data_IF_945415558258
#
_entry.id   IF_945415558258
#
_cell.length_a   1.000
_cell.length_b   1.000
_cell.length_c   1.000
_cell.angle_alpha   90.00
_cell.angle_beta   90.00
_cell.angle_gamma   90.00
#
_symmetry.space_group_name_H-M   'P 1'
#
loop_
_entity.id
_entity.type
_entity.pdbx_description
1 polymer ?
#
# COMPACT_ATOMS: atom_id res chain seq x y z
N UNK A 1 14.34 -11.86 -7.67
CA UNK A 1 12.98 -11.02 -7.24
C UNK A 1 13.02 -11.65 -5.40
N UNK A 2 13.15 -10.46 -4.63
CA UNK A 2 13.22 -10.57 -3.34
C UNK A 2 11.51 -10.56 -2.95
N UNK A 3 11.56 -11.32 -1.63
CA UNK A 3 10.09 -11.31 -0.70
C UNK A 3 10.51 -10.89 0.76
N UNK A 4 9.37 -10.97 1.39
CA UNK A 4 9.59 -10.81 2.55
C UNK A 4 7.89 -10.72 3.53
N UNK A 5 8.57 -11.25 4.72
CA UNK A 5 6.49 -11.53 5.21
C UNK A 5 6.55 -10.44 6.20
N UNK A 6 5.34 -9.61 6.15
CA UNK A 6 5.26 -8.60 6.89
C UNK A 6 4.06 -8.72 7.96
N UNK A 7 4.32 -8.53 9.11
CA UNK A 7 3.37 -8.93 10.30
C UNK A 7 2.29 -7.84 10.05
N UNK A 8 0.81 -8.43 10.28
CA UNK A 8 -0.43 -7.85 10.21
C UNK A 8 -1.42 -8.72 11.07
N UNK A 9 -1.88 -7.80 12.57
CA UNK A 9 -2.28 -8.74 13.23
C UNK A 9 -2.13 -9.99 13.74
N UNK A 10 -2.43 -10.80 14.08
CA UNK A 10 -2.33 -12.25 14.54
C UNK A 10 -2.10 -12.79 13.21
N UNK A 11 -1.28 -12.44 12.32
CA UNK A 11 -1.30 -12.96 10.77
C UNK A 11 -0.33 -12.28 10.28
N UNK A 12 -0.43 -12.34 8.74
CA UNK A 12 1.00 -11.99 7.85
C UNK A 12 0.53 -11.97 6.66
N UNK A 13 1.00 -10.30 5.82
CA UNK A 13 0.65 -10.43 4.56
C UNK A 13 2.44 -10.49 3.64
N UNK A 14 2.55 -10.60 2.44
CA UNK A 14 3.56 -10.88 1.55
C UNK A 14 3.87 -9.84 0.82
N UNK A 15 4.96 -9.06 0.96
CA UNK A 15 5.89 -8.13 0.15
C UNK A 15 6.46 -9.28 -0.67
N UNK A 16 6.83 -8.25 -2.10
CA UNK A 16 7.59 -8.97 -3.33
C UNK A 16 7.98 -7.33 -3.72
N UNK A 17 9.43 -7.34 -3.85
CA UNK A 17 9.87 -6.04 -4.34
C UNK A 17 11.23 -6.53 -5.38
N UNK A 18 11.13 -5.18 -6.42
CA UNK A 18 12.68 -4.82 -6.64
C UNK A 18 12.92 -3.30 -6.70
N UNK A 19 13.42 -2.88 -6.92
CA UNK A 19 13.93 -1.38 -7.04
C UNK A 19 12.50 -0.71 -8.41
N UNK A 20 12.19 -1.71 -8.95
CA UNK A 20 10.91 -1.06 -10.16
C UNK A 20 9.85 -0.89 -9.35
N UNK A 21 9.01 -1.91 -8.02
CA UNK A 21 8.16 -2.14 -8.14
C UNK A 21 8.06 -2.57 -6.16
N UNK A 22 7.03 -2.41 -5.54
CA UNK A 22 6.43 -3.14 -4.26
C UNK A 22 5.35 -3.29 -4.57
N UNK A 23 5.37 -4.54 -4.22
CA UNK A 23 3.69 -5.33 -4.41
C UNK A 23 3.74 -6.43 -3.05
N UNK A 24 2.24 -5.77 -2.08
CA UNK A 24 1.85 -6.41 -1.22
C UNK A 24 0.67 -7.41 -1.65
N UNK A 25 0.54 -8.56 -0.98
CA UNK A 25 -0.55 -9.41 -1.31
C UNK A 25 -1.02 -10.14 0.03
N UNK A 26 -2.16 -10.34 0.26
CA UNK A 26 -2.93 -10.95 0.77
C UNK A 26 -4.06 -11.85 0.14
N UNK A 27 -5.29 -12.52 0.50
CA UNK A 27 -6.13 -13.33 0.15
C UNK A 27 -7.47 -13.04 -1.07
N UNK A 28 -7.36 -11.68 -0.41
CA UNK A 28 -8.57 -11.12 -1.01
C UNK A 28 -8.43 -9.62 -1.77
N UNK A 29 -6.77 -9.26 -0.88
CA UNK A 29 -6.25 -7.85 -1.47
C UNK A 29 -4.88 -8.02 -2.23
N UNK A 30 -4.44 -7.31 -3.01
CA UNK A 30 -3.21 -7.08 -4.06
C UNK A 30 -3.03 -5.72 -3.95
N UNK A 31 -1.72 -4.95 -3.85
CA UNK A 31 -1.65 -3.58 -4.23
C UNK A 31 -0.27 -3.70 -4.70
N UNK A 32 -0.25 -3.61 -5.80
CA UNK A 32 1.44 -2.85 -6.43
C UNK A 32 1.57 -1.13 -6.48
N UNK A 33 3.30 -1.08 -6.56
CA UNK A 33 3.28 0.14 -6.71
C UNK A 33 4.25 0.32 -7.46
N UNK A 34 4.15 1.10 -8.58
CA UNK A 34 4.98 1.24 -9.33
C UNK A 34 5.49 2.85 -9.87
N UNK A 35 6.71 3.26 -10.66
CA UNK A 35 6.87 4.56 -11.03
C UNK A 35 5.40 5.33 -11.57
N UNK A 36 5.06 5.73 -10.90
CA UNK A 36 4.08 6.94 -11.42
C UNK A 36 2.58 5.85 -11.86
N UNK A 37 2.15 4.56 -10.68
CA UNK A 37 1.19 4.09 -11.23
C UNK A 37 1.05 2.93 -9.71
N UNK A 38 -0.14 3.21 -8.69
CA UNK A 38 -0.72 2.14 -8.10
C UNK A 38 -1.80 1.73 -8.24
N UNK A 39 -1.65 0.23 -8.50
CA UNK A 39 -3.02 -0.54 -8.66
C UNK A 39 -3.09 -1.31 -7.46
N UNK A 40 -4.69 -1.56 -7.30
CA UNK A 40 -5.32 -2.16 -6.16
C UNK A 40 -6.40 -3.06 -6.63
N UNK A 41 -6.64 -4.32 -6.25
CA UNK A 41 -7.24 -5.37 -6.66
C UNK A 41 -8.06 -4.81 -5.24
N UNK A 42 -9.16 -5.52 -5.16
CA UNK A 42 -10.59 -5.54 -4.40
C UNK A 42 -11.43 -3.82 -4.26
N UNK A 43 -10.46 -3.17 -4.83
CA UNK A 43 -11.68 -1.79 -4.60
C UNK A 43 -12.45 -1.51 -4.88
N UNK A 44 -13.03 -0.67 -3.98
CA UNK A 44 -14.38 -0.08 -3.63
C UNK A 44 -14.18 1.35 -4.15
N UNK A 45 -14.64 2.25 -3.50
CA UNK A 45 -14.33 3.69 -3.98
C UNK A 45 -12.94 4.32 -4.04
N UNK A 46 -12.39 5.00 -4.57
CA UNK A 46 -11.17 6.13 -4.77
C UNK A 46 -11.96 7.15 -4.66
N UNK A 47 -11.31 8.35 -4.12
CA UNK A 47 -11.67 9.54 -3.43
C UNK A 47 -9.45 10.44 -3.38
N UNK A 48 -10.31 11.55 -3.84
CA UNK A 48 -8.63 12.40 -3.65
C UNK A 48 -9.20 13.91 -2.83
N UNK A 49 -8.03 13.89 -1.79
CA UNK A 49 -8.38 15.18 -1.29
C UNK A 49 -7.30 16.05 -1.39
N UNK A 50 -7.08 17.64 -1.04
CA UNK A 50 -6.20 18.51 -1.03
C UNK A 50 -5.74 18.60 0.33
N UNK A 51 -4.76 18.22 0.80
CA UNK A 51 -4.40 18.72 2.11
C UNK A 51 -3.25 19.78 2.20
N UNK A 52 -3.25 20.57 3.78
CA UNK A 52 -2.20 21.40 4.14
C UNK A 52 -2.58 22.25 2.98
N UNK A 53 -3.26 22.85 2.44
CA UNK A 53 -3.05 24.34 1.60
C UNK A 53 -2.61 24.02 0.36
N UNK A 54 -2.95 23.14 -0.28
CA UNK A 54 -2.55 22.27 -1.21
C UNK A 54 -1.15 21.79 -1.48
N UNK A 55 -0.21 21.34 -0.47
CA UNK A 55 0.84 21.24 -0.20
C UNK A 55 1.43 19.21 -0.15
N UNK A 56 -0.12 19.16 0.02
CA UNK A 56 -0.28 17.34 -0.38
C UNK A 56 -1.46 16.99 -0.77
N UNK A 57 -1.40 15.79 -1.71
CA UNK A 57 -2.98 15.41 -2.28
C UNK A 57 -2.85 13.98 -1.03
N UNK A 58 -4.08 13.66 -0.96
CA UNK A 58 -4.52 12.31 -0.41
C UNK A 58 -5.37 11.56 -1.46
N UNK A 59 -4.85 10.38 -1.80
CA UNK A 59 -5.58 9.62 -2.43
C UNK A 59 -6.24 8.16 -1.14
N UNK A 60 -7.72 8.21 -1.01
CA UNK A 60 -8.18 7.13 -0.02
C UNK A 60 -9.02 6.08 -1.21
N UNK A 61 -8.66 4.85 -1.12
CA UNK A 61 -9.24 3.82 -1.94
C UNK A 61 -10.04 2.99 -0.75
N UNK A 62 -10.90 2.55 -0.47
CA UNK A 62 -11.70 1.97 0.24
C UNK A 62 -11.76 0.74 -0.60
N UNK A 63 -11.51 -0.34 0.58
CA UNK A 63 -11.78 -2.27 0.08
C UNK A 63 -12.23 -2.69 1.08
N UNK A 64 -12.43 -4.04 0.85
CA UNK A 64 -13.16 -5.07 1.78
C UNK A 64 -11.96 -5.48 2.95
N UNK A 65 -12.42 -5.68 4.09
CA UNK A 65 -11.71 -6.11 5.35
C UNK A 65 -10.38 -6.98 4.60
N UNK A 66 -8.78 -6.53 5.10
CA UNK A 66 -8.18 -7.74 4.36
C UNK A 66 -8.19 -8.93 5.36
N UNK A 67 -8.31 -9.77 4.17
CA UNK A 67 -8.32 -11.53 4.87
C UNK A 67 -6.58 -11.80 4.77
N UNK A 68 -6.05 -11.94 5.60
CA UNK A 68 -4.23 -12.26 5.66
C UNK A 68 -4.12 -13.56 5.45
N UNK A 69 -2.76 -14.03 5.03
CA UNK A 69 -2.47 -15.44 5.31
C UNK A 69 -2.54 -15.58 6.65
N UNK A 70 -3.24 -17.01 7.35
CA UNK A 70 -2.24 -17.81 8.61
C UNK A 70 -0.79 -17.63 8.62
N UNK A 71 -0.66 -17.56 9.78
CA UNK A 71 0.96 -17.71 10.46
C UNK A 71 1.98 -18.81 9.48
N UNK A 72 0.96 -20.15 9.48
CA UNK A 72 1.22 -21.08 8.95
C UNK A 72 1.62 -21.20 7.25
N UNK A 73 1.21 -20.66 6.74
CA UNK A 73 0.70 -20.14 5.39
C UNK A 73 2.01 -19.14 4.69
N UNK A 74 2.21 -18.49 5.82
CA UNK A 74 3.74 -17.31 5.97
C UNK A 74 5.38 -18.44 5.85
N UNK A 75 5.85 -18.77 4.66
CA UNK A 75 7.25 -19.65 4.87
C UNK A 75 8.41 -17.87 4.96
N UNK A 76 8.53 -17.83 6.10
CA UNK A 76 9.64 -17.39 6.56
C UNK A 76 9.38 -16.43 7.98
N UNK A 77 10.54 -15.01 8.46
CA UNK A 77 10.27 -14.49 9.45
C UNK A 77 9.45 -13.95 9.23
N UNK A 78 8.81 -13.64 10.31
CA UNK A 78 7.62 -12.46 10.37
C UNK A 78 8.07 -11.50 10.92
N UNK A 79 8.54 -9.91 9.59
CA UNK A 79 9.29 -8.60 10.33
C UNK A 79 8.08 -7.90 10.18
N UNK A 80 8.20 -7.03 11.26
CA UNK A 80 7.67 -5.35 11.89
C UNK A 80 7.76 -3.94 10.86
N UNK A 81 9.37 -4.49 10.89
CA UNK A 81 10.19 -3.72 9.68
C UNK A 81 11.18 -3.99 8.64
N UNK A 82 10.80 -3.54 7.51
CA UNK A 82 11.44 -4.39 6.18
C UNK A 82 12.40 -3.00 5.54
N UNK A 83 13.52 -2.62 5.71
CA UNK A 83 14.18 -1.85 4.79
C UNK A 83 14.68 -2.24 3.60
N UNK A 84 14.35 -2.15 2.30
CA UNK A 84 14.94 -2.94 0.96
C UNK A 84 15.85 -2.18 0.27
N UNK A 85 16.32 -0.75 1.32
CA UNK A 85 17.49 0.06 0.15
C UNK A 85 16.52 1.08 -0.61
N UNK A 86 14.92 0.76 -1.32
CA UNK A 86 14.63 1.35 -2.01
C UNK A 86 13.03 1.51 -1.28
N UNK A 87 12.81 0.84 -0.38
CA UNK A 87 11.08 0.64 0.54
C UNK A 87 11.70 0.79 1.72
N UNK A 88 11.47 1.56 2.38
CA UNK A 88 10.85 1.26 3.81
C UNK A 88 9.66 0.58 3.98
N UNK A 89 9.14 -0.17 4.77
CA UNK A 89 7.79 -0.73 5.10
C UNK A 89 7.55 -1.75 6.37
N UNK A 90 6.48 -0.61 7.25
CA UNK A 90 6.57 -0.99 8.83
C UNK A 90 5.48 -1.14 8.84
N UNK A 91 5.15 -2.12 9.55
CA UNK A 91 3.98 -2.78 10.38
C UNK A 91 3.71 -2.39 12.01
N UNK A 92 2.59 -1.56 12.17
CA UNK A 92 2.33 -0.94 13.19
C UNK A 92 0.60 -1.55 13.76
N UNK A 93 1.04 -2.27 15.10
CA UNK A 93 -0.22 -2.20 16.08
C UNK A 93 -0.44 -1.22 17.16
N UNK A 94 -1.46 -0.83 17.02
CA UNK A 94 -1.88 -0.07 17.85
C UNK A 94 -3.65 -0.33 18.71
N UNK A 95 -3.46 -0.06 19.76
CA UNK A 95 -5.31 -0.35 20.32
C UNK A 95 -6.63 0.28 19.55
N UNK A 96 -6.38 1.45 18.19
CA UNK A 96 -7.28 1.57 17.13
C UNK A 96 -7.02 1.01 16.26
N UNK A 97 -6.37 -0.17 16.05
CA UNK A 97 -6.17 -1.19 14.65
C UNK A 97 -4.76 -1.06 14.09
N UNK A 98 -4.53 -2.01 13.34
CA UNK A 98 -2.96 -2.19 12.72
C UNK A 98 -3.07 -1.86 11.68
N UNK A 99 -2.09 -1.25 10.95
CA UNK A 99 -1.64 -1.31 9.33
C UNK A 99 -0.46 -1.03 9.06
N UNK A 100 -0.32 -0.99 7.76
CA UNK A 100 1.39 -0.93 7.45
C UNK A 100 1.47 0.18 6.38
N UNK A 101 2.86 1.14 6.73
CA UNK A 101 2.98 2.25 6.21
C UNK A 101 4.65 1.29 4.96
N UNK A 102 4.04 1.88 4.12
CA UNK A 102 5.09 1.56 3.01
C UNK A 102 5.87 3.60 2.41
N UNK A 103 7.31 3.22 2.89
CA UNK A 103 7.66 4.79 2.26
C UNK A 103 8.60 4.16 0.99
N UNK A 104 7.94 5.50 0.32
CA UNK A 104 8.22 4.98 -1.00
C UNK A 104 9.41 6.12 -1.61
N UNK A 105 10.64 5.42 -3.05
CA UNK A 105 11.59 5.83 -3.30
C UNK A 105 11.02 7.48 -4.12
N UNK A 106 11.42 8.71 -4.21
CA UNK A 106 10.84 9.97 -4.82
C UNK A 106 10.86 9.58 -6.40
N UNK A 107 11.72 8.62 -6.90
CA UNK A 107 10.85 8.25 -8.62
C UNK A 107 9.70 7.68 -8.57
N UNK A 108 8.83 6.89 -7.34
CA UNK A 108 7.61 6.51 -7.40
C UNK A 108 6.17 7.72 -7.17
N UNK A 109 6.85 9.23 -7.52
CA UNK A 109 5.73 10.50 -6.80
C UNK A 109 4.99 10.18 -5.71
N UNK A 110 5.14 8.97 -5.10
CA UNK A 110 4.16 8.94 -3.77
C UNK A 110 5.04 9.18 -2.64
N UNK A 111 4.99 10.06 -1.37
CA UNK A 111 5.76 9.82 -0.57
C UNK A 111 5.63 9.24 0.52
N UNK A 112 4.05 8.20 0.94
CA UNK A 112 3.73 7.19 1.72
C UNK A 112 2.57 6.36 1.50
N UNK A 113 2.67 5.39 1.47
CA UNK A 113 1.29 4.75 1.34
C UNK A 113 0.84 3.66 2.90
N UNK A 114 -0.11 4.22 2.89
CA UNK A 114 -0.56 3.70 4.64
C UNK A 114 -1.92 2.51 4.00
N UNK A 115 -1.63 1.45 4.16
CA UNK A 115 -3.05 -0.16 4.06
C UNK A 115 -3.48 -0.26 5.52
N UNK A 116 -4.67 -0.10 5.38
CA UNK A 116 -5.56 -0.08 6.68
C UNK A 116 -6.30 -1.24 6.66
N UNK A 117 -7.35 -1.52 7.38
CA UNK A 117 -8.28 -2.60 8.03
C UNK A 117 -8.86 -2.86 6.58
N UNK A 118 -9.26 -1.74 6.12
CA UNK A 118 -10.64 -1.75 5.10
C UNK A 118 -10.59 -0.36 3.79
N UNK A 119 -9.29 0.12 3.96
CA UNK A 119 -8.97 1.73 3.17
C UNK A 119 -7.35 1.67 3.10
N UNK A 120 -6.80 2.10 2.01
CA UNK A 120 -5.52 2.25 1.45
C UNK A 120 -5.63 3.66 0.98
N UNK A 121 -4.68 4.50 2.26
CA UNK A 121 -4.35 5.65 2.20
C UNK A 121 -2.88 5.82 1.69
N UNK A 122 -2.87 6.88 -0.03
CA UNK A 122 -2.15 7.44 -0.38
C UNK A 122 -1.45 8.99 -0.77
N UNK A 123 -0.38 9.04 0.08
CA UNK A 123 0.31 10.38 -0.10
C UNK A 123 0.78 11.04 -1.20
N UNK A 124 0.55 11.94 -1.56
CA UNK A 124 1.63 12.58 -2.82
C UNK A 124 1.92 13.76 -2.61
N UNK A 125 3.09 14.69 -3.25
CA UNK A 125 3.16 16.07 -3.41
C UNK A 125 1.76 16.65 -3.78
N UNK A 126 1.57 17.53 -3.30
CA UNK A 126 0.56 18.62 -3.71
C UNK A 126 0.44 19.03 -5.38
N UNK A 127 1.73 19.26 -6.12
CA UNK A 127 1.95 19.48 -7.12
C UNK A 127 1.71 17.96 -8.29
N UNK A 128 1.13 17.24 -8.03
CA UNK A 128 0.99 15.93 -8.89
C UNK A 128 -0.30 15.82 -8.88
N UNK A 129 -1.06 15.63 -10.23
CA UNK A 129 -2.38 15.07 -10.68
C UNK A 129 -2.93 13.70 -10.44
N UNK A 130 -3.50 13.11 -10.37
CA UNK A 130 -4.18 11.99 -10.30
C UNK A 130 -5.59 11.65 -11.02
N UNK A 131 -5.17 10.40 -11.73
CA UNK A 131 -6.05 9.96 -12.82
C UNK A 131 -6.37 8.52 -11.86
N UNK A 132 -7.64 8.24 -12.11
CA UNK A 132 -7.64 6.59 -11.34
C UNK A 132 -9.30 5.93 -12.72
N UNK A 133 -8.33 4.89 -12.94
CA UNK A 133 -9.64 4.15 -13.77
C UNK A 133 -10.07 2.65 -13.05
N UNK A 134 -11.28 2.36 -13.03
CA UNK A 134 -11.74 1.49 -12.00
C UNK A 134 -12.30 0.36 -13.14
N UNK A 135 -12.14 -0.64 -13.15
CA UNK A 135 -12.43 -1.88 -14.13
C UNK A 135 -12.86 -3.17 -13.13
N UNK A 136 -13.98 -3.54 -12.82
CA UNK A 136 -14.20 -5.10 -11.90
C UNK A 136 -13.27 -5.07 -10.88
N UNK A 137 -13.23 -4.56 -9.61
CA UNK A 137 -12.37 -4.67 -8.33
C UNK A 137 -11.22 -4.60 -8.54
N UNK A 138 -10.86 -3.91 -9.70
CA UNK A 138 -9.25 -3.53 -9.92
C UNK A 138 -9.62 -1.71 -9.92
N UNK A 139 -8.89 -0.64 -9.59
CA UNK A 139 -8.69 0.45 -9.63
C UNK A 139 -7.23 0.61 -10.07
N UNK A 140 -6.72 1.42 -10.63
CA UNK A 140 -4.98 1.78 -11.03
C UNK A 140 -5.41 3.44 -11.33
N UNK A 141 -4.47 3.87 -10.30
CA UNK A 141 -4.25 5.18 -10.54
C UNK A 141 -2.81 5.49 -10.48
N UNK A 142 -2.98 6.44 -11.62
CA UNK A 142 -1.77 7.71 -12.65
C UNK A 142 -1.60 8.76 -12.14
N UNK A 143 -0.37 8.84 -11.11
CA UNK A 143 -0.11 9.72 -10.53
C UNK A 143 1.19 10.62 -11.87
N UNK A 144 0.62 12.10 -11.88
CA UNK A 144 1.23 12.68 -13.29
C UNK A 144 2.21 14.23 -12.64
#
# INVERSE_FOLDING_TARGET
MHHTVLRYKEACIIGEYSPEYFHVKARNYELEVRPRMISLTGCGDVSVSTLHRGRKRAVYVSHQVIECFRKEECKGDVESEVNTGYFTVKATATPHGDYITILTPGSFLSDYIVIGEDMTYIQLPGGRDVYFEKLTGLCTIYIV
#
